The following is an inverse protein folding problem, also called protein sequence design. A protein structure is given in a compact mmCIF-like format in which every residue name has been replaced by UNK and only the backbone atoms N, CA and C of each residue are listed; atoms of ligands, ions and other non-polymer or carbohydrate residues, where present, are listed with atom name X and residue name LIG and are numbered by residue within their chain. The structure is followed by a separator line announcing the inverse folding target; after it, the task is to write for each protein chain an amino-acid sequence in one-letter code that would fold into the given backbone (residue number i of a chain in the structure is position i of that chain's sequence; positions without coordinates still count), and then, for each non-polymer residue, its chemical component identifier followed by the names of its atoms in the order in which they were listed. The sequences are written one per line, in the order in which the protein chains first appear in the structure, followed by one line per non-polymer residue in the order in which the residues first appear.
data_IF_979743602387
#
_entry.id   IF_979743602387
#
_cell.length_a   1.000
_cell.length_b   1.000
_cell.length_c   1.000
_cell.angle_alpha   90.00
_cell.angle_beta   90.00
_cell.angle_gamma   90.00
#
_symmetry.space_group_name_H-M   'P 1'
#
loop_
_entity.id
_entity.type
_entity.pdbx_description
1 polymer ?
#
# COMPACT_ATOMS: atom_id res chain seq x y z
N UNK A 1 17.47 1.74 1.72
CA UNK A 1 16.97 1.09 2.01
C UNK A 1 16.08 0.08 1.11
N UNK A 2 16.28 -0.32 0.10
CA UNK A 2 16.26 -1.40 -0.86
C UNK A 2 16.36 -3.02 -1.43
N UNK A 3 17.73 -3.29 -0.43
CA UNK A 3 18.29 -4.34 -0.70
C UNK A 3 16.67 -5.59 -0.81
N UNK A 4 16.29 -5.58 0.78
CA UNK A 4 14.79 -7.28 0.60
C UNK A 4 13.94 -7.29 -0.12
N UNK A 5 13.64 -6.06 -0.48
CA UNK A 5 12.45 -5.90 -1.39
C UNK A 5 12.43 -6.32 -3.49
N UNK A 6 14.28 -5.96 -3.44
CA UNK A 6 15.00 -5.97 -4.96
C UNK A 6 15.10 -7.52 -4.53
N UNK A 7 15.52 -7.83 -3.38
CA UNK A 7 16.66 -9.37 -3.34
C UNK A 7 15.61 -10.31 -3.41
N UNK A 8 14.27 -10.29 -2.79
CA UNK A 8 12.89 -10.76 -2.91
C UNK A 8 12.63 -11.61 -4.65
N UNK A 9 12.58 -10.03 -5.21
CA UNK A 9 11.63 -10.00 -7.02
C UNK A 9 13.01 -10.88 -7.25
N UNK A 10 15.05 -10.83 -7.17
CA UNK A 10 15.57 -11.66 -7.97
C UNK A 10 15.18 -12.74 -8.08
N UNK A 11 14.90 -13.54 -6.77
CA UNK A 11 15.01 -14.58 -5.91
C UNK A 11 13.32 -15.31 -6.65
N UNK A 12 12.55 -14.65 -7.06
CA UNK A 12 11.04 -14.89 -7.30
C UNK A 12 11.01 -16.30 -8.35
N UNK A 13 11.40 -15.68 -9.19
CA UNK A 13 11.67 -16.25 -10.53
C UNK A 13 12.54 -17.59 -10.39
N UNK A 14 12.64 -17.96 -9.51
CA UNK A 14 13.36 -19.46 -8.92
C UNK A 14 12.24 -20.10 -8.12
N UNK A 15 11.38 -19.29 -7.86
CA UNK A 15 10.66 -20.38 -6.97
C UNK A 15 9.53 -20.87 -7.83
N UNK A 16 9.17 -22.20 -7.87
CA UNK A 16 7.91 -23.14 -8.23
C UNK A 16 6.94 -23.40 -7.66
N UNK A 17 7.25 -23.81 -6.28
CA UNK A 17 6.32 -24.46 -5.73
C UNK A 17 6.20 -23.84 -4.79
N UNK A 18 4.41 -23.90 -4.05
CA UNK A 18 4.19 -22.57 -2.72
C UNK A 18 4.89 -22.67 -1.89
N UNK A 19 5.55 -24.16 -1.11
CA UNK A 19 6.40 -24.06 -0.08
C UNK A 19 7.45 -23.29 -0.24
N UNK A 20 8.40 -23.01 -1.79
CA UNK A 20 9.38 -22.71 -1.62
C UNK A 20 9.09 -20.75 -1.79
N UNK A 21 7.96 -20.44 -2.12
CA UNK A 21 7.77 -18.91 -2.03
C UNK A 21 7.31 -18.70 -0.94
N UNK A 22 6.95 -19.27 0.00
CA UNK A 22 6.61 -19.23 1.90
C UNK A 22 7.81 -19.13 2.21
N UNK A 23 8.73 -20.28 2.01
CA UNK A 23 9.97 -19.60 2.62
C UNK A 23 10.90 -19.07 1.98
N UNK A 24 10.74 -18.24 0.70
CA UNK A 24 11.05 -17.19 0.72
C UNK A 24 11.02 -15.94 1.39
N UNK A 25 9.77 -15.50 0.72
CA UNK A 25 8.59 -14.40 1.80
C UNK A 25 9.30 -14.59 3.55
N UNK A 26 8.96 -15.70 4.25
CA UNK A 26 9.44 -15.55 5.26
C UNK A 26 10.59 -15.17 5.87
N UNK A 27 11.99 -15.51 5.05
CA UNK A 27 13.43 -15.33 4.37
C UNK A 27 13.46 -13.66 4.53
N UNK A 28 12.25 -13.19 3.45
CA UNK A 28 12.50 -11.34 3.11
C UNK A 28 12.11 -10.99 4.68
N UNK A 29 11.21 -11.04 4.95
CA UNK A 29 10.11 -10.48 6.01
C UNK A 29 11.41 -10.85 7.18
N UNK A 30 12.25 -11.42 7.69
CA UNK A 30 13.28 -11.42 8.66
C UNK A 30 14.12 -10.58 8.65
N UNK A 31 14.83 -10.44 6.90
CA UNK A 31 16.23 -9.36 6.72
C UNK A 31 15.04 -7.92 6.71
N UNK A 32 13.79 -7.57 6.56
CA UNK A 32 13.15 -6.89 6.62
C UNK A 32 13.65 -5.35 7.62
N UNK A 33 14.07 -4.44 7.02
CA UNK A 33 14.19 -3.23 8.11
C UNK A 33 13.09 -3.06 8.72
N UNK A 34 13.19 -2.24 10.03
CA UNK A 34 11.84 -1.99 10.76
C UNK A 34 11.25 -0.66 10.23
N UNK A 35 11.98 0.19 9.69
CA UNK A 35 11.15 1.15 8.63
C UNK A 35 10.54 0.67 8.18
N UNK A 36 10.84 -0.34 7.23
CA UNK A 36 9.91 -0.80 5.83
C UNK A 36 8.50 -1.30 6.75
N UNK A 37 8.86 -2.51 7.89
CA UNK A 37 7.70 -2.89 8.56
C UNK A 37 6.74 -1.91 9.27
N UNK A 38 7.14 -0.57 9.16
CA UNK A 38 6.24 0.67 9.92
C UNK A 38 5.18 1.63 8.45
N UNK A 39 5.98 1.34 7.54
CA UNK A 39 5.65 2.13 6.25
C UNK A 39 4.57 1.07 6.15
N UNK A 40 4.74 0.01 6.64
CA UNK A 40 3.67 -1.13 5.55
C UNK A 40 2.31 -1.20 6.22
N UNK A 41 2.45 -0.85 8.12
CA UNK A 41 1.48 -0.75 8.60
C UNK A 41 0.82 0.49 8.74
N UNK A 42 1.48 1.58 8.69
CA UNK A 42 0.95 3.40 8.36
C UNK A 42 0.20 2.94 7.03
N UNK A 43 0.54 2.48 6.11
CA UNK A 43 -0.29 2.26 4.71
C UNK A 43 -1.47 1.67 4.73
N UNK A 44 -1.39 0.22 5.32
CA UNK A 44 -2.33 -0.12 6.23
C UNK A 44 -3.52 0.74 6.83
N UNK A 45 -3.13 0.97 7.82
CA UNK A 45 -4.08 1.85 8.76
C UNK A 45 -4.54 2.69 7.87
N UNK A 46 -3.95 3.91 6.81
CA UNK A 46 -4.36 4.70 6.41
C UNK A 46 -5.62 4.33 5.10
N UNK A 47 -5.68 3.22 4.64
CA UNK A 47 -6.72 2.33 4.24
C UNK A 47 -7.54 1.84 4.74
N UNK A 48 -7.92 1.60 6.05
CA UNK A 48 -8.69 1.30 6.98
C UNK A 48 -9.53 2.92 7.14
N UNK A 49 -8.92 3.44 7.13
CA UNK A 49 -8.97 4.88 7.65
C UNK A 49 -9.67 5.54 6.72
N UNK A 50 -9.07 5.26 5.68
CA UNK A 50 -9.99 5.82 4.45
C UNK A 50 -11.69 5.06 3.64
N UNK A 51 -11.67 3.77 4.13
CA UNK A 51 -12.68 2.79 3.88
C UNK A 51 -13.82 3.16 4.89
N UNK A 52 -13.44 3.36 6.20
CA UNK A 52 -14.34 3.71 7.55
C UNK A 52 -14.50 5.49 6.70
N UNK A 53 -14.11 6.15 6.06
CA UNK A 53 -14.52 7.66 5.61
C UNK A 53 -15.77 6.85 4.56
N UNK A 54 -15.90 5.71 3.55
CA UNK A 54 -17.36 5.63 2.71
C UNK A 54 -16.25 5.45 1.45
N UNK A 55 -15.01 5.89 1.42
CA UNK A 55 -14.24 5.68 0.14
C UNK A 55 -13.50 4.49 -0.73
N UNK A 56 -14.16 4.46 -1.61
CA UNK A 56 -13.95 2.46 -2.15
C UNK A 56 -12.98 2.70 -3.36
N UNK A 57 -12.24 1.53 -3.46
CA UNK A 57 -11.02 1.50 -4.39
C UNK A 57 -10.33 2.61 -5.06
N UNK A 58 -10.67 2.94 -6.14
CA UNK A 58 -9.55 3.92 -6.77
C UNK A 58 -9.30 5.62 -5.91
N UNK A 59 -10.78 5.48 -5.41
CA UNK A 59 -10.97 6.76 -4.94
C UNK A 59 -10.18 7.21 -3.15
N UNK A 60 -10.53 5.47 -2.66
CA UNK A 60 -9.34 5.34 -1.35
C UNK A 60 -7.57 5.60 -1.85
N UNK A 61 -7.42 4.64 -2.90
CA UNK A 61 -5.82 5.20 -3.64
C UNK A 61 -5.57 6.81 -3.90
N UNK A 62 -6.91 7.38 -4.36
CA UNK A 62 -6.83 8.72 -4.88
C UNK A 62 -6.20 9.33 -3.68
N UNK A 63 -7.12 9.69 -2.42
CA UNK A 63 -7.22 9.94 -1.50
C UNK A 63 -5.40 9.86 -0.19
N UNK A 64 -5.30 8.84 -0.49
CA UNK A 64 -4.22 8.07 0.44
C UNK A 64 -2.88 8.75 -0.84
N UNK A 65 -2.96 8.79 -2.04
CA UNK A 65 -1.99 9.63 -2.73
C UNK A 65 -2.07 10.81 -2.36
N UNK A 66 -3.16 11.56 -2.71
CA UNK A 66 -3.09 13.19 -2.27
C UNK A 66 -3.03 13.50 -0.44
N UNK A 67 -3.29 13.39 0.37
CA UNK A 67 -2.82 12.88 1.63
C UNK A 67 -2.18 12.18 2.32
N UNK A 68 -0.88 12.01 1.20
CA UNK A 68 0.33 11.01 1.99
C UNK A 68 1.10 11.59 3.08
N UNK A 69 1.42 12.85 2.65
CA UNK A 69 1.71 13.93 3.83
C UNK A 69 1.20 13.66 5.35
N UNK A 70 -0.28 13.47 5.56
CA UNK A 70 -0.34 13.44 6.10
C UNK A 70 -1.22 12.69 7.32
N UNK A 71 -1.42 12.44 8.49
CA UNK A 71 -1.32 11.26 9.05
C UNK A 71 -2.50 10.55 8.96
N UNK A 72 -3.74 10.96 8.89
CA UNK A 72 -5.22 10.81 8.56
C UNK A 72 -5.46 11.37 7.68
N UNK A 73 -6.46 10.67 6.63
CA UNK A 73 -7.25 11.59 5.82
C UNK A 73 -8.15 12.35 6.03
N UNK A 74 -8.61 13.74 5.90
CA UNK A 74 -9.69 14.51 6.86
C UNK A 74 -10.81 14.28 6.06
N UNK A 75 -11.80 14.41 6.31
CA UNK A 75 -13.03 13.95 6.31
C UNK A 75 -13.93 15.18 5.37
N UNK A 76 -13.74 16.13 5.58
CA UNK A 76 -13.65 17.38 4.13
C UNK A 76 -12.97 17.06 2.71
N UNK A 77 -11.91 15.74 3.21
CA UNK A 77 -11.02 15.16 1.54
C UNK A 77 -12.23 14.62 0.95
N UNK A 78 -13.63 14.03 1.19
CA UNK A 78 -14.41 13.65 0.88
C UNK A 78 -15.05 14.32 -0.39
N UNK A 79 -15.00 15.56 -0.29
CA UNK A 79 -16.08 16.32 -1.65
C UNK A 79 -14.90 16.24 -2.62
N UNK A 80 -13.68 16.36 -2.64
CA UNK A 80 -12.88 16.41 -3.28
C UNK A 80 -11.84 15.60 -4.09
N UNK A 81 -12.09 14.53 -3.14
CA UNK A 81 -11.45 12.94 -3.62
C UNK A 81 -12.65 12.72 -4.89
N UNK A 82 -14.20 12.54 -4.75
CA UNK A 82 -15.19 12.09 -5.49
C UNK A 82 -15.21 13.11 -6.64
N UNK A 83 -15.28 13.81 -6.61
CA UNK A 83 -14.87 15.01 -7.74
C UNK A 83 -13.80 14.15 -8.76
N UNK A 84 -12.72 14.05 -8.27
CA UNK A 84 -11.41 13.48 -8.99
C UNK A 84 -11.59 12.25 -9.32
N UNK A 85 -12.09 11.32 -8.74
CA UNK A 85 -12.12 10.29 -9.52
C UNK A 85 -13.28 9.94 -10.49
N UNK A 86 -14.42 10.76 -10.34
CA UNK A 86 -15.21 11.00 -11.26
C UNK A 86 -14.43 11.40 -12.85
N UNK A 87 -13.31 12.70 -12.69
CA UNK A 87 -12.95 13.05 -13.77
C UNK A 87 -11.74 11.97 -14.12
N UNK A 88 -11.45 11.28 -13.42
CA UNK A 88 -10.68 10.48 -14.39
C UNK A 88 -11.36 9.12 -15.31
N UNK A 89 -12.86 8.72 -14.72
CA UNK A 89 -13.49 7.60 -15.67
C UNK A 89 -14.03 8.43 -16.63
N UNK A 90 -13.90 9.77 -16.91
CA UNK A 90 -14.56 10.34 -18.26
C UNK A 90 -13.54 10.97 -19.11
N UNK A 91 -12.29 10.27 -18.99
CA UNK A 91 -10.84 10.65 -19.83
C UNK A 91 -10.13 9.49 -19.83
#
# INVERSE_FOLDING_TARGET
MHQTQEDYWRQSHTCTTWKQWQALFEKSCCSCPLKTLRKFFQKIYRQHLAYELGLRGLEAQIAMKKYSSHFRIPRVALMDIHVMALGILYT
#
